data_IF_456318657330
#
_entry.id   IF_456318657330
#
_cell.length_a   1.000
_cell.length_b   1.000
_cell.length_c   1.000
_cell.angle_alpha   90.00
_cell.angle_beta   90.00
_cell.angle_gamma   90.00
#
_symmetry.space_group_name_H-M   'P 1'
#
loop_
_entity.id
_entity.type
_entity.pdbx_description
1 polymer ?
#
# COMPACT_ATOMS: atom_id res chain seq x y z
N UNK A 1 15.20 3.16 8.39
CA UNK A 1 15.20 4.33 8.39
C UNK A 1 15.50 5.35 7.35
N UNK A 2 15.08 5.14 6.25
CA UNK A 2 15.50 6.35 5.25
C UNK A 2 14.26 7.01 4.99
N UNK A 3 13.27 7.77 5.65
CA UNK A 3 12.22 8.30 5.60
C UNK A 3 11.87 9.51 5.71
N UNK A 4 12.92 10.56 5.74
CA UNK A 4 12.78 12.10 5.63
C UNK A 4 13.77 12.28 5.02
N UNK A 5 14.19 11.95 3.41
CA UNK A 5 14.54 12.86 2.56
C UNK A 5 13.96 13.25 1.36
N UNK A 6 14.01 14.14 1.53
CA UNK A 6 14.58 14.96 0.44
C UNK A 6 12.66 16.10 -0.11
N UNK A 7 11.87 15.16 -0.20
CA UNK A 7 10.39 15.70 -0.35
C UNK A 7 9.74 16.43 0.78
N UNK A 8 9.93 16.68 2.30
CA UNK A 8 9.41 16.71 3.13
C UNK A 8 9.53 18.37 3.36
N UNK A 9 10.37 18.99 2.68
CA UNK A 9 10.22 20.50 2.10
C UNK A 9 9.86 20.97 0.90
N UNK A 10 9.69 20.21 -0.05
CA UNK A 10 8.40 20.83 -1.10
C UNK A 10 7.15 20.91 -0.96
N UNK A 11 6.78 22.40 -0.94
CA UNK A 11 5.51 22.91 -1.10
C UNK A 11 4.95 23.10 -2.59
N UNK A 12 3.98 21.80 -2.79
CA UNK A 12 3.25 22.13 -4.04
C UNK A 12 2.19 23.07 -3.99
N UNK A 13 2.16 24.24 -5.05
CA UNK A 13 1.38 24.91 -5.20
C UNK A 13 -0.38 24.22 -5.36
N UNK A 14 -1.41 25.17 -5.41
CA UNK A 14 -2.56 25.09 -5.15
C UNK A 14 -3.30 24.07 -6.59
N UNK A 15 -2.37 24.90 -7.43
CA UNK A 15 -2.65 24.34 -9.20
C UNK A 15 -2.70 22.79 -9.19
N UNK A 16 -1.34 22.01 -8.07
CA UNK A 16 -1.37 21.06 -8.12
C UNK A 16 -2.55 19.95 -7.97
N UNK A 17 -3.05 19.11 -8.68
CA UNK A 17 -3.73 18.54 -7.92
C UNK A 17 -3.84 17.29 -7.09
N UNK A 18 -4.41 16.84 -6.47
CA UNK A 18 -4.60 15.64 -5.44
C UNK A 18 -4.44 14.59 -6.44
N UNK A 19 -3.53 13.14 -6.42
CA UNK A 19 -3.57 12.13 -7.22
C UNK A 19 -4.44 11.21 -6.55
N UNK A 20 -5.05 10.97 -7.94
CA UNK A 20 -6.33 10.10 -7.76
C UNK A 20 -5.62 8.39 -7.71
N UNK A 21 -5.79 7.78 -7.14
CA UNK A 21 -5.49 6.32 -6.49
C UNK A 21 -6.07 5.22 -7.17
N UNK A 22 -5.91 4.78 -8.44
CA UNK A 22 -6.74 3.91 -9.38
C UNK A 22 -5.95 2.50 -9.20
N UNK A 23 -5.13 2.18 -8.58
CA UNK A 23 -4.26 0.65 -8.36
C UNK A 23 -5.25 -0.24 -7.72
N UNK A 24 -6.66 -0.55 -6.94
CA UNK A 24 -6.71 -1.21 -6.80
C UNK A 24 -7.60 -2.48 -7.52
N UNK A 25 -8.18 -1.56 -8.94
CA UNK A 25 -8.70 -2.03 -9.91
C UNK A 25 -7.89 -2.27 -11.54
N UNK A 26 -6.88 -1.09 -11.67
CA UNK A 26 -5.97 -1.15 -12.09
C UNK A 26 -4.09 -1.53 -12.36
N UNK A 27 -3.47 -2.21 -12.95
CA UNK A 27 -1.71 -2.63 -12.50
C UNK A 27 -1.39 -1.60 -13.58
N UNK A 28 -2.12 -0.91 -14.80
CA UNK A 28 -1.53 -0.11 -15.35
C UNK A 28 -2.49 0.79 -16.68
N UNK A 29 -1.99 2.06 -16.48
CA UNK A 29 -2.87 3.54 -17.49
C UNK A 29 -2.09 4.21 -18.45
N UNK A 30 -2.90 4.45 -19.46
CA UNK A 30 -2.07 5.03 -20.32
C UNK A 30 -2.22 6.55 -20.82
N UNK A 31 -2.97 7.39 -19.51
CA UNK A 31 -3.39 8.26 -19.86
C UNK A 31 -3.25 9.74 -18.56
N UNK A 32 -2.22 9.07 -17.60
CA UNK A 32 -2.09 9.46 -16.74
C UNK A 32 -0.86 11.06 -17.25
N UNK A 33 -1.60 12.12 -16.19
CA UNK A 33 -0.67 13.28 -16.58
C UNK A 33 0.78 13.95 -15.41
N UNK A 34 1.70 13.94 -15.97
CA UNK A 34 2.31 14.65 -15.47
C UNK A 34 2.26 15.96 -14.51
N UNK A 35 2.14 16.12 -13.25
CA UNK A 35 1.62 17.52 -12.57
C UNK A 35 2.54 18.16 -12.04
N UNK A 36 3.59 17.66 -11.55
CA UNK A 36 4.98 18.23 -10.49
C UNK A 36 5.94 17.19 -11.37
N UNK A 37 7.29 18.19 -11.12
CA UNK A 37 8.14 16.77 -10.98
C UNK A 37 9.71 17.99 -9.96
N UNK A 38 10.12 16.94 -9.29
CA UNK A 38 10.98 17.47 -8.07
C UNK A 38 12.30 16.94 -7.90
N UNK A 39 13.21 17.58 -8.67
CA UNK A 39 14.85 17.28 -8.19
C UNK A 39 15.45 18.27 -7.38
N UNK A 40 16.02 17.76 -6.38
CA UNK A 40 17.21 17.84 -5.19
C UNK A 40 15.96 19.00 -4.32
N UNK A 41 14.56 18.57 -4.23
CA UNK A 41 13.84 19.52 -3.29
C UNK A 41 13.55 20.75 -3.93
N UNK A 42 13.50 20.64 -5.57
CA UNK A 42 13.15 22.00 -5.82
C UNK A 42 12.12 21.83 -7.15
N UNK A 43 11.12 22.33 -7.56
CA UNK A 43 10.44 21.92 -8.42
C UNK A 43 11.14 21.90 -9.82
N UNK A 44 11.27 21.49 -10.70
CA UNK A 44 11.22 21.36 -12.26
C UNK A 44 10.41 21.49 -13.07
N UNK A 45 10.47 21.45 -14.53
CA UNK A 45 9.32 22.00 -15.53
C UNK A 45 9.87 21.02 -16.47
N UNK A 46 11.43 20.34 -16.78
CA UNK A 46 11.66 18.87 -17.52
C UNK A 46 12.95 18.19 -16.47
N UNK A 47 12.66 17.18 -16.71
CA UNK A 47 13.79 16.08 -16.25
C UNK A 47 14.52 15.38 -17.56
N UNK A 48 16.33 15.52 -17.39
CA UNK A 48 16.86 15.21 -18.16
C UNK A 48 17.03 13.73 -17.58
N UNK A 49 17.49 12.38 -19.31
CA UNK A 49 18.46 11.27 -18.34
C UNK A 49 19.24 11.25 -17.36
N UNK A 50 19.16 10.16 -17.03
CA UNK A 50 20.29 10.26 -15.42
C UNK A 50 20.10 10.77 -14.31
N UNK A 51 19.08 11.72 -13.96
CA UNK A 51 18.49 12.45 -13.08
C UNK A 51 17.41 11.34 -12.04
N UNK A 52 18.16 11.36 -10.67
CA UNK A 52 16.65 11.03 -10.12
C UNK A 52 15.96 12.23 -9.33
N UNK A 53 14.83 11.85 -9.14
CA UNK A 53 13.74 12.68 -9.30
C UNK A 53 12.06 11.74 -8.57
N UNK A 54 11.19 12.82 -8.26
CA UNK A 54 10.13 12.66 -8.13
C UNK A 54 9.07 13.02 -8.94
N UNK A 55 8.49 12.04 -9.37
CA UNK A 55 6.96 12.37 -10.73
C UNK A 55 5.76 12.54 -10.12
N UNK A 56 5.07 13.15 -9.53
CA UNK A 56 3.86 13.08 -9.34
C UNK A 56 2.47 13.57 -10.44
N UNK A 57 1.64 12.58 -10.54
CA UNK A 57 0.95 12.02 -11.13
C UNK A 57 -0.63 12.55 -10.97
N UNK A 58 -1.67 13.22 -12.02
CA UNK A 58 -3.07 13.88 -11.53
C UNK A 58 -3.70 12.29 -11.22
N UNK A 59 -3.38 10.95 -11.67
CA UNK A 59 -3.24 9.62 -11.42
C UNK A 59 -2.45 8.24 -11.27
N UNK A 60 -3.01 7.22 -10.59
CA UNK A 60 -1.43 6.65 -10.60
C UNK A 60 -2.29 5.26 -10.10
N UNK A 61 -2.09 3.80 -10.58
CA UNK A 61 -1.91 2.88 -10.25
C UNK A 61 -0.57 2.22 -9.04
N UNK A 62 0.20 2.81 -8.59
CA UNK A 62 1.03 2.74 -7.76
C UNK A 62 0.61 2.64 -6.75
N UNK A 63 0.56 2.20 -5.20
CA UNK A 63 0.14 1.88 -4.36
C UNK A 63 1.75 2.88 -3.42
N UNK A 64 0.93 3.75 -2.40
CA UNK A 64 2.14 4.54 -1.75
C UNK A 64 2.49 3.94 -0.34
N UNK A 65 3.41 3.85 0.17
CA UNK A 65 4.06 3.17 1.65
C UNK A 65 3.13 3.13 2.34
N UNK A 66 2.42 2.71 2.55
CA UNK A 66 0.81 3.22 4.03
C UNK A 66 0.50 1.81 4.83
N UNK A 67 -0.02 2.24 5.77
CA UNK A 67 -0.25 0.80 6.76
C UNK A 67 0.34 0.05 6.97
N UNK A 68 1.81 0.00 6.62
CA UNK A 68 3.11 -1.12 6.53
C UNK A 68 3.05 -1.66 5.53
N UNK A 69 2.04 -1.45 4.66
CA UNK A 69 2.87 -1.94 3.16
C UNK A 69 3.29 -1.52 2.32
N UNK A 70 4.77 -1.57 1.88
CA UNK A 70 5.56 -1.04 1.25
C UNK A 70 4.90 -0.75 -0.19
N UNK A 71 5.50 0.50 -0.69
CA UNK A 71 5.13 0.87 -1.78
C UNK A 71 5.12 0.59 -3.44
N UNK A 72 4.80 -0.05 -3.98
CA UNK A 72 5.06 -0.64 -5.54
C UNK A 72 5.97 0.01 -5.91
N UNK A 73 6.84 -0.70 -7.11
CA UNK A 73 7.61 -0.40 -7.98
C UNK A 73 7.11 -0.27 -9.48
N UNK A 74 7.54 0.21 -10.89
CA UNK A 74 7.20 -0.29 -11.59
C UNK A 74 8.01 1.04 -12.90
N UNK A 75 7.18 1.39 -13.70
CA UNK A 75 7.51 2.63 -14.67
C UNK A 75 6.63 3.51 -15.16
N UNK A 76 7.10 4.80 -15.12
CA UNK A 76 6.24 5.64 -15.78
C UNK A 76 6.84 5.84 -16.99
N UNK A 77 5.99 6.00 -18.49
CA UNK A 77 6.70 6.33 -19.88
C UNK A 77 6.02 6.73 -20.52
N UNK A 78 6.97 7.11 -21.60
CA UNK A 78 5.87 7.53 -23.02
C UNK A 78 6.96 7.30 -24.41
N UNK A 79 6.58 7.55 -25.52
CA UNK A 79 7.44 7.41 -26.83
C UNK A 79 8.56 8.02 -26.33
N UNK A 80 9.92 6.77 -26.18
CA UNK A 80 11.06 7.65 -26.23
C UNK A 80 11.16 7.81 -24.68
N UNK A 81 10.25 7.81 -23.91
CA UNK A 81 10.96 7.78 -22.05
C UNK A 81 10.40 7.17 -21.24
N UNK A 82 11.74 6.73 -20.36
CA UNK A 82 11.60 5.63 -19.78
C UNK A 82 11.61 6.09 -17.74
N UNK A 83 10.95 6.63 -17.18
CA UNK A 83 11.25 6.32 -15.73
C UNK A 83 11.12 5.19 -14.96
N UNK A 84 12.15 5.24 -14.29
CA UNK A 84 12.23 3.91 -13.27
C UNK A 84 11.69 4.00 -11.66
N UNK A 85 10.34 3.43 -11.65
CA UNK A 85 10.29 4.22 -10.33
C UNK A 85 10.52 3.01 -9.18
N UNK A 86 11.57 3.45 -7.91
CA UNK A 86 11.87 2.68 -6.97
C UNK A 86 10.97 2.85 -5.64
N UNK A 87 10.16 3.82 -5.67
CA UNK A 87 9.45 3.93 -4.02
C UNK A 87 8.12 4.98 -4.67
N UNK A 88 7.06 5.26 -3.33
CA UNK A 88 5.56 6.19 -3.80
C UNK A 88 5.55 6.18 -2.32
N UNK A 89 5.81 7.39 -2.24
CA UNK A 89 5.00 8.36 -0.62
C UNK A 89 4.28 9.08 -0.90
N UNK A 90 3.09 9.05 -0.28
CA UNK A 90 1.58 9.95 -0.10
C UNK A 90 1.77 11.09 0.71
N UNK A 91 1.87 12.04 0.56
CA UNK A 91 2.06 13.49 1.41
C UNK A 91 0.57 14.48 2.00
N UNK A 92 0.73 14.60 3.31
CA UNK A 92 -0.58 15.58 3.64
C UNK A 92 -1.98 15.98 2.89
N UNK A 93 -1.29 16.35 1.44
CA UNK A 93 -1.92 16.96 0.19
C UNK A 93 -2.64 16.15 -0.52
N UNK A 94 -2.64 14.64 -0.48
CA UNK A 94 -3.13 13.67 -1.06
C UNK A 94 -2.07 13.85 -2.49
N UNK A 95 -0.91 14.01 -2.57
CA UNK A 95 0.02 13.61 -3.75
C UNK A 95 0.67 12.24 -3.86
N UNK A 96 0.69 12.10 -4.76
CA UNK A 96 1.54 10.61 -4.61
C UNK A 96 2.90 10.80 -5.98
N UNK A 97 4.16 10.83 -4.53
CA UNK A 97 5.43 11.11 -4.72
C UNK A 97 5.83 9.92 -5.16
N UNK A 98 6.29 9.61 -6.85
CA UNK A 98 6.92 8.41 -7.14
C UNK A 98 8.57 8.91 -7.44
N UNK A 99 9.09 8.20 -6.21
CA UNK A 99 10.08 8.49 -6.49
C UNK A 99 11.00 7.33 -7.39
N UNK A 100 12.44 7.86 -8.08
CA UNK A 100 13.13 6.80 -9.60
C UNK A 100 14.04 7.72 -9.81
N UNK A 101 14.04 7.33 -11.39
CA UNK A 101 15.52 7.58 -11.94
C UNK A 101 14.88 7.81 -13.62
N UNK A 102 15.22 8.87 -14.64
CA UNK A 102 14.86 8.95 -15.60
C UNK A 102 15.92 8.53 -16.25
N UNK A 103 15.58 6.77 -17.23
CA UNK A 103 16.85 6.10 -17.65
C UNK A 103 16.75 6.54 -19.11
N UNK A 104 15.90 7.00 -19.97
CA UNK A 104 15.93 7.60 -21.32
C UNK A 104 14.59 8.59 -21.18
N UNK A 105 15.04 9.69 -22.92
CA UNK A 105 14.28 10.54 -23.06
C UNK A 105 14.32 11.65 -21.85
N UNK A 106 13.15 12.59 -22.35
CA UNK A 106 13.07 14.17 -21.72
C UNK A 106 11.74 13.89 -21.26
N UNK A 107 11.52 13.97 -19.62
CA UNK A 107 10.27 14.04 -18.86
C UNK A 107 9.75 15.14 -18.56
N UNK A 108 8.19 15.58 -18.86
CA UNK A 108 8.24 17.28 -18.88
C UNK A 108 6.47 17.32 -18.22
N UNK A 109 6.52 18.66 -17.41
CA UNK A 109 5.42 19.04 -17.07
C UNK A 109 4.16 18.86 -18.23
N UNK A 110 2.81 18.64 -17.69
CA UNK A 110 1.84 18.42 -18.17
C UNK A 110 2.16 17.61 -19.23
N UNK A 111 3.01 16.62 -19.66
CA UNK A 111 2.91 15.62 -20.48
C UNK A 111 2.29 13.94 -19.96
N UNK A 112 1.28 13.79 -21.24
CA UNK A 112 0.84 12.43 -20.70
C UNK A 112 1.89 11.24 -21.09
N UNK A 113 1.69 10.35 -20.55
CA UNK A 113 2.57 9.10 -19.95
C UNK A 113 1.67 7.85 -19.31
N UNK A 114 1.83 6.91 -20.08
CA UNK A 114 1.81 5.38 -19.47
C UNK A 114 2.67 5.29 -17.92
N UNK A 115 1.53 4.42 -17.06
CA UNK A 115 2.51 4.31 -15.90
C UNK A 115 1.75 2.73 -15.21
N UNK A 116 2.73 2.07 -15.45
CA UNK A 116 2.77 0.63 -14.36
C UNK A 116 3.53 0.04 -13.46
N UNK A 117 2.78 -0.85 -13.07
CA UNK A 117 3.88 -1.19 -11.85
C UNK A 117 4.10 -2.58 -12.21
N UNK A 118 5.08 -2.81 -11.19
CA UNK A 118 5.46 -4.42 -11.14
C UNK A 118 4.07 -5.09 -10.87
N UNK A 119 4.24 -6.18 -11.14
CA UNK A 119 2.46 -6.91 -10.86
C UNK A 119 3.02 -8.17 -10.23
N UNK A 120 4.11 -8.54 -10.48
CA UNK A 120 4.84 -9.88 -9.70
C UNK A 120 4.98 -9.11 -8.65
N UNK A 121 5.64 -8.05 -8.29
CA UNK A 121 6.28 -7.54 -6.91
C UNK A 121 4.54 -7.12 -6.13
N UNK A 122 3.98 -6.66 -6.70
CA UNK A 122 2.45 -6.30 -6.24
C UNK A 122 1.74 -7.51 -5.94
N UNK A 123 1.80 -8.88 -6.61
CA UNK A 123 1.17 -9.88 -6.08
C UNK A 123 2.01 -10.71 -5.10
N UNK A 124 2.95 -11.03 -4.90
CA UNK A 124 3.43 -11.08 -3.91
C UNK A 124 3.20 -10.39 -2.51
N UNK A 125 3.56 -8.86 -2.73
CA UNK A 125 2.89 -8.08 -1.46
C UNK A 125 1.54 -8.72 -1.21
N UNK A 126 0.22 -8.26 -1.80
CA UNK A 126 -0.77 -8.87 -1.72
C UNK A 126 -0.79 -10.41 -0.86
N UNK A 127 -0.01 -11.36 -1.25
CA UNK A 127 -0.33 -12.82 -0.33
C UNK A 127 0.08 -12.49 0.92
N UNK A 128 1.41 -11.74 1.25
CA UNK A 128 2.08 -11.54 2.63
C UNK A 128 1.02 -10.43 3.60
N UNK A 129 0.56 -9.44 2.36
CA UNK A 129 -0.57 -8.87 3.13
C UNK A 129 -1.46 -9.57 3.89
N UNK A 130 -2.34 -10.16 2.77
CA UNK A 130 -3.75 -10.80 3.09
C UNK A 130 -3.14 -12.13 4.33
N UNK A 131 -2.03 -12.56 4.23
CA UNK A 131 -1.26 -13.78 5.11
C UNK A 131 -1.16 -12.36 6.45
N UNK A 132 -0.94 -11.25 6.59
CA UNK A 132 -1.12 -10.91 7.81
C UNK A 132 -2.66 -10.39 8.75
N UNK A 133 -2.96 -10.40 8.37
CA UNK A 133 -5.06 -10.47 8.35
C UNK A 133 -5.18 -11.88 9.00
N UNK A 134 -4.65 -12.69 7.94
CA UNK A 134 -5.22 -14.20 8.70
C UNK A 134 -4.93 -14.43 10.10
N UNK A 135 -3.16 -13.91 9.74
CA UNK A 135 -2.22 -14.23 11.15
C UNK A 135 -2.44 -13.37 12.12
N UNK A 136 -3.30 -12.03 12.05
CA UNK A 136 -3.64 -11.68 13.62
C UNK A 136 -5.20 -11.72 13.99
N UNK A 137 -6.13 -12.66 13.06
CA UNK A 137 -7.21 -13.75 13.45
C UNK A 137 -6.97 -14.42 14.34
N UNK A 138 -6.05 -15.70 13.82
CA UNK A 138 -5.54 -16.55 14.54
C UNK A 138 -4.83 -16.63 15.48
N UNK A 139 -4.27 -15.47 15.86
CA UNK A 139 -3.23 -15.17 17.03
C UNK A 139 -4.36 -14.45 18.27
N UNK A 140 -5.39 -13.88 18.08
CA UNK A 140 -6.74 -13.52 18.36
C UNK A 140 -7.22 -14.97 19.15
N UNK A 141 -7.62 -15.75 18.08
CA UNK A 141 -7.69 -17.16 18.20
C UNK A 141 -7.36 -18.03 19.20
N UNK A 142 -6.04 -18.00 19.47
CA UNK A 142 -5.08 -19.15 19.61
C UNK A 142 -4.78 -18.21 21.38
N UNK A 143 -4.60 -16.90 21.58
CA UNK A 143 -3.92 -16.20 22.52
C UNK A 143 -4.84 -15.21 23.16
N UNK A 144 -5.96 -14.83 22.36
CA UNK A 144 -6.89 -14.44 23.31
C UNK A 144 -7.26 -12.78 22.92
N UNK A 145 -8.38 -12.52 23.27
CA UNK A 145 -9.04 -10.70 22.87
C UNK A 145 -8.00 -9.68 23.12
N UNK A 146 -7.03 -10.21 24.40
CA UNK A 146 -5.81 -9.00 24.53
C UNK A 146 -4.68 -8.92 23.22
N UNK A 147 -4.37 -9.75 22.42
CA UNK A 147 -3.93 -9.66 21.16
C UNK A 147 -4.29 -8.57 20.79
N UNK A 148 -3.33 -7.06 20.38
CA UNK A 148 -3.61 -6.27 19.29
C UNK A 148 -2.23 -5.90 18.20
N UNK A 149 -2.39 -5.26 17.17
CA UNK A 149 -1.57 -4.70 16.62
C UNK A 149 -0.46 -3.94 16.87
N UNK A 150 0.54 -4.01 17.07
CA UNK A 150 1.37 -2.90 17.59
C UNK A 150 2.12 -2.24 16.49
N UNK A 151 2.50 -3.12 15.28
CA UNK A 151 3.25 -2.67 14.36
C UNK A 151 2.79 -3.61 12.82
N UNK A 152 3.34 -3.11 11.43
CA UNK A 152 3.33 -4.24 10.57
C UNK A 152 4.11 -3.85 9.69
N UNK A 153 4.73 -4.61 9.13
CA UNK A 153 5.77 -4.80 7.56
C UNK A 153 5.27 -5.27 7.33
N UNK A 154 5.09 -5.32 5.76
CA UNK A 154 4.41 -6.43 4.76
C UNK A 154 5.25 -6.06 3.19
N UNK A 155 6.00 -6.67 2.86
CA UNK A 155 7.37 -6.97 2.06
C UNK A 155 6.60 -7.99 0.83
N UNK A 156 7.80 -7.96 -0.19
CA UNK A 156 7.41 -8.92 -1.52
C UNK A 156 7.63 -10.60 -0.90
N UNK A 157 8.67 -10.57 0.08
CA UNK A 157 9.60 -11.85 0.52
C UNK A 157 9.00 -12.55 1.97
N UNK A 158 8.18 -11.36 2.85
CA UNK A 158 8.04 -11.73 4.24
C UNK A 158 6.99 -10.36 5.18
N UNK A 159 6.49 -11.02 5.86
CA UNK A 159 5.91 -9.98 6.74
C UNK A 159 6.59 -9.96 7.90
N UNK A 160 6.04 -8.56 9.09
CA UNK A 160 6.47 -8.78 10.22
C UNK A 160 4.94 -8.28 10.98
N UNK A 161 4.77 -8.65 11.94
CA UNK A 161 3.42 -8.29 12.17
C UNK A 161 3.82 -8.57 14.39
N UNK A 162 4.13 -7.20 14.87
CA UNK A 162 4.37 -6.74 16.35
C UNK A 162 2.93 -6.88 16.84
N UNK A 163 2.47 -7.35 18.07
CA UNK A 163 1.49 -7.66 18.80
C UNK A 163 1.82 -7.50 20.50
N UNK A 164 0.59 -7.03 20.85
CA UNK A 164 0.47 -7.27 22.46
C UNK A 164 0.89 -8.62 23.05
N UNK A 165 1.05 -9.15 23.95
CA UNK A 165 1.20 -10.40 24.33
C UNK A 165 1.63 -10.40 25.86
N UNK A 166 1.95 -11.23 26.45
CA UNK A 166 2.39 -10.93 28.24
C UNK A 166 3.78 -11.95 28.25
N UNK A 167 3.96 -12.56 27.12
CA UNK A 167 5.20 -13.53 27.31
C UNK A 167 5.52 -14.17 25.81
N UNK A 168 6.88 -14.75 25.64
CA UNK A 168 7.16 -15.31 24.31
C UNK A 168 6.16 -16.63 24.28
N UNK A 169 5.87 -16.58 23.22
CA UNK A 169 4.71 -17.58 22.71
C UNK A 169 5.60 -19.02 23.18
N UNK A 170 4.85 -20.12 23.35
CA UNK A 170 5.32 -21.64 23.40
C UNK A 170 5.62 -22.09 21.90
N UNK A 171 6.28 -23.56 22.26
CA UNK A 171 6.06 -24.59 21.29
C UNK A 171 4.30 -24.49 20.29
N UNK A 172 3.83 -25.24 21.18
CA UNK A 172 2.52 -25.16 20.91
C UNK A 172 1.80 -24.18 20.35
N UNK A 173 1.80 -23.24 20.86
CA UNK A 173 1.16 -21.96 20.33
C UNK A 173 1.24 -21.48 19.23
N UNK A 174 3.04 -22.06 18.86
CA UNK A 174 3.43 -21.25 17.42
C UNK A 174 3.16 -22.63 16.18
N UNK A 175 2.87 -23.33 16.62
CA UNK A 175 2.81 -24.67 16.20
C UNK A 175 1.02 -24.52 15.64
N UNK A 176 0.10 -24.33 16.94
CA UNK A 176 -1.03 -24.03 16.39
C UNK A 176 -1.70 -22.92 15.65
N UNK A 177 -1.08 -21.93 15.94
CA UNK A 177 -0.98 -20.65 14.85
C UNK A 177 -0.43 -20.88 13.07
N UNK A 178 0.33 -21.72 13.38
CA UNK A 178 1.47 -21.87 12.00
C UNK A 178 -0.23 -23.24 11.37
N UNK A 179 -0.41 -24.11 12.41
CA UNK A 179 -1.82 -25.20 11.50
C UNK A 179 -2.79 -24.00 10.91
N UNK A 180 -3.09 -23.33 12.22
CA UNK A 180 -4.89 -22.67 11.85
C UNK A 180 -4.34 -21.38 10.52
N UNK A 181 -2.97 -20.91 10.45
CA UNK A 181 -2.91 -20.28 9.04
C UNK A 181 -3.12 -20.97 8.04
N UNK A 182 -1.81 -21.82 7.93
CA UNK A 182 -2.29 -22.59 6.83
C UNK A 182 -3.80 -23.31 6.67
N UNK A 183 -4.47 -23.79 7.75
CA UNK A 183 -5.60 -24.17 7.43
C UNK A 183 -6.49 -23.05 6.43
N UNK A 184 -6.60 -21.81 6.94
CA UNK A 184 -6.79 -20.76 6.54
C UNK A 184 -6.64 -20.79 4.92
N UNK A 185 -5.28 -20.60 4.47
CA UNK A 185 -4.94 -20.60 3.12
C UNK A 185 -5.80 -21.37 2.39
N UNK A 186 -5.77 -22.64 3.00
CA UNK A 186 -6.02 -23.70 2.20
C UNK A 186 -7.33 -23.86 1.90
N UNK A 187 -7.92 -23.19 2.78
CA UNK A 187 -9.88 -23.57 2.33
C UNK A 187 -10.43 -22.53 1.39
N UNK A 188 -8.99 -21.55 1.18
CA UNK A 188 -9.57 -20.31 -0.06
C UNK A 188 -10.70 -19.97 -0.02
N UNK A 189 -10.40 -19.19 0.98
CA UNK A 189 -11.50 -17.76 1.27
C UNK A 189 -11.76 -16.83 0.31
N UNK A 190 -12.89 -16.48 0.02
CA UNK A 190 -13.34 -15.23 -0.67
C UNK A 190 -12.70 -13.80 0.32
N UNK A 191 -11.87 -12.77 -0.95
CA UNK A 191 -11.68 -12.08 0.10
C UNK A 191 -12.59 -10.79 -0.64
N UNK A 192 -13.28 -10.17 -0.01
CA UNK A 192 -14.23 -8.70 -0.25
C UNK A 192 -14.03 -7.49 0.17
N UNK A 193 -13.99 -6.58 -0.47
CA UNK A 193 -14.05 -5.17 0.38
C UNK A 193 -14.55 -4.15 -0.21
N UNK A 194 -15.20 -3.63 0.69
CA UNK A 194 -16.40 -2.64 0.87
C UNK A 194 -16.10 -1.40 1.27
N UNK A 195 -16.51 0.06 1.05
CA UNK A 195 -16.42 1.25 1.66
C UNK A 195 -17.42 1.59 2.18
N UNK A 196 -17.54 1.59 3.61
CA UNK A 196 -18.75 1.98 4.39
C UNK A 196 -18.73 2.63 5.58
N UNK A 197 -19.48 3.48 5.82
CA UNK A 197 -19.63 4.55 6.99
C UNK A 197 -18.85 3.88 8.25
N UNK A 198 -17.70 4.28 8.99
CA UNK A 198 -17.22 4.06 10.15
C UNK A 198 -18.04 3.24 11.35
N UNK A 199 -19.58 3.80 11.83
CA UNK A 199 -20.11 2.91 12.68
C UNK A 199 -20.68 2.13 11.99
N UNK A 200 -21.11 1.94 10.47
CA UNK A 200 -21.40 0.75 9.88
C UNK A 200 -20.37 -0.46 10.47
N UNK A 201 -19.05 -0.12 9.47
CA UNK A 201 -17.89 -1.14 9.76
C UNK A 201 -17.75 -1.40 10.85
N UNK A 202 -17.69 -1.11 12.12
CA UNK A 202 -17.86 -1.25 13.44
C UNK A 202 -19.08 -1.93 14.10
N UNK A 203 -20.16 -1.76 13.78
CA UNK A 203 -21.12 -2.71 14.37
C UNK A 203 -21.30 -4.08 13.18
N UNK A 204 -20.57 -4.24 11.98
CA UNK A 204 -20.01 -5.56 11.86
C UNK A 204 -19.32 -6.55 12.51
N UNK A 205 -18.29 -5.44 13.29
CA UNK A 205 -17.46 -6.47 14.12
C UNK A 205 -15.96 -6.36 13.71
N UNK A 206 -15.52 -4.84 12.44
CA UNK A 206 -14.21 -5.00 12.05
C UNK A 206 -13.53 -4.62 12.56
N UNK A 207 -12.41 -4.94 12.98
CA UNK A 207 -11.14 -4.27 13.34
C UNK A 207 -10.53 -3.19 12.99
N UNK A 208 -10.82 -1.98 13.86
CA UNK A 208 -9.82 -0.58 13.49
C UNK A 208 -8.14 -1.12 14.55
N UNK A 209 -7.31 -0.26 13.51
CA UNK A 209 -5.23 -0.94 14.46
C UNK A 209 -6.10 0.89 15.39
N UNK A 210 -5.13 0.26 16.28
CA UNK A 210 -5.47 0.92 17.51
C UNK A 210 -4.95 2.50 17.49
N UNK A 211 -5.07 4.12 17.32
CA UNK A 211 -4.35 4.76 17.60
C UNK A 211 -4.51 5.09 16.07
N UNK A 212 -5.13 4.90 15.07
CA UNK A 212 -5.53 5.43 13.55
C UNK A 212 -6.54 6.49 13.61
N UNK A 213 -6.59 7.85 13.03
CA UNK A 213 -7.62 8.58 12.72
C UNK A 213 -8.11 8.02 11.32
N UNK A 214 -9.53 7.37 11.56
CA UNK A 214 -10.12 7.20 10.00
C UNK A 214 -11.24 8.90 9.70
N UNK A 215 -11.65 8.81 9.07
CA UNK A 215 -12.62 9.33 8.06
C UNK A 215 -13.68 9.01 8.57
N UNK A 216 -14.79 9.76 7.77
CA UNK A 216 -16.46 9.07 8.20
C UNK A 216 -16.95 8.31 7.68
N UNK A 217 -15.77 7.81 6.29
CA UNK A 217 -15.71 6.42 5.60
C UNK A 217 -14.58 5.12 5.83
N UNK A 218 -14.72 3.87 5.69
CA UNK A 218 -13.29 3.46 5.82
C UNK A 218 -13.51 2.05 5.03
N UNK A 219 -12.92 1.73 4.10
CA UNK A 219 -12.54 0.56 3.30
C UNK A 219 -12.15 -0.85 4.66
N UNK A 220 -13.38 -1.61 4.28
CA UNK A 220 -13.39 -2.67 5.25
C UNK A 220 -12.87 -3.98 4.24
N UNK A 221 -12.01 -4.84 4.65
CA UNK A 221 -11.72 -6.19 4.20
C UNK A 221 -12.19 -7.40 4.77
N UNK A 222 -12.95 -7.95 4.36
CA UNK A 222 -13.22 -9.01 4.90
C UNK A 222 -13.28 -10.70 3.72
N UNK A 223 -12.41 -11.37 4.96
CA UNK A 223 -12.05 -12.59 4.62
C UNK A 223 -13.08 -13.81 4.88
N UNK A 224 -13.33 -14.65 4.26
CA UNK A 224 -14.03 -15.85 4.68
C UNK A 224 -15.48 -15.66 5.51
N UNK A 225 -15.91 -14.28 4.69
CA UNK A 225 -17.86 -13.70 5.74
C UNK A 225 -17.40 -13.81 7.08
N UNK A 226 -16.61 -12.81 7.30
CA UNK A 226 -16.25 -12.61 8.98
C UNK A 226 -15.74 -13.31 9.45
N UNK A 227 -14.17 -14.24 8.58
CA UNK A 227 -13.19 -14.99 9.22
C UNK A 227 -12.06 -14.22 10.08
N UNK A 228 -11.96 -13.24 8.88
CA UNK A 228 -11.36 -11.81 9.43
C UNK A 228 -11.71 -10.66 8.59
N UNK A 229 -12.25 -9.59 9.46
CA UNK A 229 -12.93 -8.56 9.39
C UNK A 229 -11.67 -7.08 9.74
N UNK A 230 -11.37 -6.23 8.64
CA UNK A 230 -10.44 -5.22 9.30
C UNK A 230 -10.64 -4.01 8.57
N UNK A 231 -10.41 -3.12 9.20
CA UNK A 231 -10.29 -1.75 8.25
C UNK A 231 -8.99 -2.06 7.64
N UNK A 232 -8.68 -1.53 6.29
CA UNK A 232 -7.52 -1.58 5.86
C UNK A 232 -7.79 -0.87 4.19
N UNK A 233 -6.53 0.07 4.27
CA UNK A 233 -6.43 0.39 2.59
C UNK A 233 -5.40 -0.50 1.83
N UNK A 234 -4.52 -1.30 2.17
CA UNK A 234 -3.68 -2.29 1.05
C UNK A 234 -4.53 -2.88 0.40
N UNK A 235 -3.43 -3.59 -0.58
CA UNK A 235 -3.53 -4.14 -1.47
C UNK A 235 -3.91 -5.67 -1.12
N UNK A 236 -4.76 -6.41 -1.42
CA UNK A 236 -5.31 -8.40 -1.02
C UNK A 236 -5.61 -8.57 -2.39
N UNK A 237 -5.37 -10.22 -1.82
CA UNK A 237 -5.65 -11.24 -2.76
C UNK A 237 -7.31 -11.44 -3.21
N UNK A 238 -7.95 -11.64 -3.94
CA UNK A 238 -9.34 -12.27 -4.10
C UNK A 238 -10.06 -13.55 -3.42
N UNK A 239 -9.01 -14.42 -3.50
CA UNK A 239 -8.84 -15.54 -2.63
C UNK A 239 -7.74 -15.84 -1.61
N UNK A 240 -7.69 -16.55 -0.57
CA UNK A 240 -6.42 -16.96 0.63
C UNK A 240 -5.60 -18.13 -0.34
N UNK A 241 -6.24 -18.80 -1.27
CA UNK A 241 -5.75 -20.09 -1.87
C UNK A 241 -4.52 -19.71 -3.11
#
# INVERSE_FOLDING_TARGET
ALGDLGWAGVEFGKDVPETQFVGYDHTAIDDAKVVALVVENEQAEELMPGVEAIVVLDKTPFYAEMGGQVADHGVISADGVTFQVTDVQKNKGGKYMHTGKLTQGVLKVGGTVSASIDVKRRKAVMRAHSATHLLDTVLRKVLGDHVHQAGSLVEPDKLRFDFTHFAALTAEELSQVSALVNEAVLEGYEVSTEVLPIEEAKQRGAIALFGEKYGDTVRVVDMGQGFSVEFCGGTHLDNTA
#
